data_IF_223033330318
#
_entry.id   IF_223033330318
#
_cell.length_a   1.000
_cell.length_b   1.000
_cell.length_c   1.000
_cell.angle_alpha   90.00
_cell.angle_beta   90.00
_cell.angle_gamma   90.00
#
_symmetry.space_group_name_H-M   'P 1'
#
loop_
_entity.id
_entity.type
_entity.pdbx_description
1 polymer ?
#
# COMPACT_ATOMS: atom_id res chain seq x y z
N UNK A 1 6.90 16.70 59.40
CA UNK A 1 8.26 16.94 58.46
C UNK A 1 7.81 15.39 57.54
N UNK A 2 7.91 15.49 56.00
CA UNK A 2 7.83 13.91 55.55
C UNK A 2 6.37 13.58 54.58
N UNK A 3 6.75 14.57 53.40
CA UNK A 3 5.67 14.24 52.16
C UNK A 3 6.70 13.80 51.16
N UNK A 4 7.31 12.38 50.74
CA UNK A 4 7.60 11.62 49.63
C UNK A 4 6.77 11.74 48.95
N UNK A 5 6.63 12.09 47.67
CA UNK A 5 6.67 11.38 46.60
C UNK A 5 6.74 11.80 45.15
N UNK A 6 7.90 10.64 44.46
CA UNK A 6 7.73 9.97 43.93
C UNK A 6 7.46 10.45 42.77
N UNK A 7 8.48 10.62 41.59
CA UNK A 7 9.04 10.84 40.45
C UNK A 7 8.35 9.80 39.50
N UNK A 8 7.22 10.02 38.94
CA UNK A 8 6.66 9.34 37.81
C UNK A 8 7.28 9.74 36.28
N UNK A 9 8.29 8.53 36.11
CA UNK A 9 8.84 8.57 34.94
C UNK A 9 7.73 8.01 34.07
N UNK A 10 6.91 9.00 33.62
CA UNK A 10 6.22 8.50 32.44
C UNK A 10 7.39 8.33 31.19
N UNK A 11 6.67 7.36 30.91
CA UNK A 11 7.82 6.20 30.04
C UNK A 11 6.69 6.58 28.61
N UNK A 12 6.98 7.66 27.86
CA UNK A 12 6.10 7.81 26.75
C UNK A 12 6.32 7.12 25.36
N UNK A 13 5.85 5.77 25.17
CA UNK A 13 6.02 4.56 24.55
C UNK A 13 5.60 5.69 23.07
N UNK A 14 6.81 6.21 22.68
CA UNK A 14 6.55 7.06 21.20
C UNK A 14 6.53 5.62 20.09
N UNK A 15 4.97 6.01 19.52
CA UNK A 15 4.79 4.87 18.56
C UNK A 15 5.54 5.46 17.57
N UNK A 16 6.56 4.67 17.01
CA UNK A 16 7.69 4.76 15.85
C UNK A 16 6.79 4.68 14.63
N UNK A 17 6.71 6.42 13.90
CA UNK A 17 6.33 5.94 12.71
C UNK A 17 6.95 5.93 11.55
N UNK A 18 6.90 4.67 11.32
CA UNK A 18 7.60 3.99 10.08
C UNK A 18 7.13 4.65 9.62
N UNK A 19 7.55 5.92 8.96
CA UNK A 19 6.92 6.22 7.74
C UNK A 19 7.62 5.05 6.55
N UNK A 20 6.70 4.89 5.54
CA UNK A 20 7.35 3.73 4.84
C UNK A 20 8.20 4.10 3.80
N UNK A 21 9.42 3.41 3.59
CA UNK A 21 10.43 4.02 2.77
C UNK A 21 9.91 4.09 1.38
N UNK A 22 9.95 5.52 0.81
CA UNK A 22 9.36 5.92 -0.48
C UNK A 22 10.22 4.93 -1.55
N UNK A 23 9.02 4.04 -2.49
CA UNK A 23 9.26 3.05 -3.27
C UNK A 23 10.08 4.04 -4.43
N UNK A 24 11.15 3.82 -4.91
CA UNK A 24 11.95 4.55 -6.08
C UNK A 24 11.35 3.49 -7.10
N UNK A 25 11.37 3.99 -8.39
CA UNK A 25 11.49 4.13 -9.97
C UNK A 25 11.90 2.47 -9.63
N UNK A 26 12.78 2.75 -9.74
CA UNK A 26 14.23 1.03 -9.74
C UNK A 26 13.66 0.07 -9.06
N UNK A 27 13.17 0.77 -7.95
CA UNK A 27 12.46 -0.39 -7.08
C UNK A 27 11.48 -1.37 -7.38
N UNK A 28 10.08 -0.44 -8.08
CA UNK A 28 8.65 -0.54 -8.14
C UNK A 28 9.33 -1.19 -10.16
N UNK A 29 10.44 -1.02 -10.50
CA UNK A 29 10.49 -2.03 -11.76
C UNK A 29 11.39 -3.38 -11.80
N UNK A 30 11.52 -3.48 -10.81
CA UNK A 30 11.65 -5.17 -10.33
C UNK A 30 11.04 -5.97 -9.74
N UNK A 31 9.61 -4.87 -9.20
CA UNK A 31 8.80 -6.00 -8.62
C UNK A 31 7.89 -7.05 -9.26
N UNK A 32 7.66 -8.03 -9.36
CA UNK A 32 7.13 -9.08 -10.66
C UNK A 32 5.52 -7.93 -10.38
N UNK A 33 4.79 -9.18 -11.75
CA UNK A 33 3.88 -8.68 -12.07
C UNK A 33 2.01 -8.53 -10.85
N UNK A 34 2.78 -9.68 -9.93
CA UNK A 34 1.86 -10.31 -8.71
C UNK A 34 1.66 -8.75 -7.59
N UNK A 35 2.55 -8.09 -8.12
CA UNK A 35 2.78 -7.14 -6.85
C UNK A 35 1.69 -6.00 -7.04
N UNK A 36 0.82 -5.94 -8.33
CA UNK A 36 0.46 -4.80 -8.75
C UNK A 36 -1.17 -4.89 -9.10
N UNK A 37 -2.14 -4.00 -9.08
CA UNK A 37 -3.15 -4.51 -8.77
C UNK A 37 -3.85 -4.68 -10.34
N UNK A 38 -3.47 -4.35 -11.17
CA UNK A 38 -3.93 -4.71 -12.80
C UNK A 38 -1.90 -4.89 -13.75
N UNK A 39 -1.92 -5.47 -14.40
CA UNK A 39 -1.36 -5.31 -15.60
C UNK A 39 -1.68 -5.10 -16.91
N UNK A 40 -1.69 -4.27 -17.79
CA UNK A 40 -2.05 -4.35 -18.99
C UNK A 40 -1.28 -4.32 -19.86
N UNK A 41 -1.85 -4.87 -21.24
CA UNK A 41 -1.11 -4.91 -22.66
C UNK A 41 -1.23 -4.12 -23.64
N UNK A 42 -0.25 -3.17 -23.77
CA UNK A 42 -0.21 -2.03 -24.97
C UNK A 42 -0.65 -2.88 -26.42
N UNK A 43 -1.25 -2.19 -27.28
CA UNK A 43 -0.87 -2.54 -29.03
C UNK A 43 0.41 -3.12 -29.31
N UNK A 44 1.59 -2.11 -28.60
CA UNK A 44 2.84 -2.74 -29.10
C UNK A 44 3.36 -3.98 -28.41
N UNK A 45 2.23 -4.46 -27.13
CA UNK A 45 2.89 -5.80 -26.81
C UNK A 45 3.61 -5.15 -25.03
N UNK A 46 3.89 -4.06 -24.81
CA UNK A 46 4.28 -3.26 -23.73
C UNK A 46 3.49 -3.56 -22.83
N UNK A 47 3.89 -3.76 -21.49
CA UNK A 47 3.12 -3.92 -20.12
C UNK A 47 2.85 -2.20 -19.43
N UNK A 48 2.26 -2.06 -19.57
CA UNK A 48 1.54 -1.17 -18.22
C UNK A 48 0.81 -2.10 -16.76
N UNK A 49 2.25 -1.51 -15.85
CA UNK A 49 1.50 -1.68 -14.61
C UNK A 49 1.10 -0.98 -13.47
N UNK A 50 -0.42 -1.47 -12.87
CA UNK A 50 -0.47 -0.52 -12.29
C UNK A 50 -0.95 -0.33 -10.75
N UNK A 51 -0.24 0.23 -9.89
CA UNK A 51 -1.07 0.64 -8.60
C UNK A 51 -0.08 -0.60 -7.75
N UNK A 52 0.84 -0.25 -7.23
CA UNK A 52 1.98 -1.45 -7.00
C UNK A 52 1.71 -1.28 -5.35
N UNK A 53 1.57 -2.61 -4.67
CA UNK A 53 1.18 -3.04 -3.34
C UNK A 53 1.56 -3.96 -2.76
N UNK A 54 2.12 -4.58 -3.41
CA UNK A 54 3.04 -5.64 -2.12
C UNK A 54 4.76 -5.41 -2.40
N UNK A 55 5.10 -6.08 -1.47
CA UNK A 55 6.63 -5.60 -1.44
C UNK A 55 7.41 -6.92 -2.09
N UNK A 56 9.26 -6.80 -1.69
CA UNK A 56 9.97 -7.29 -2.38
C UNK A 56 9.75 -8.52 -2.17
N UNK A 57 9.15 -9.13 -1.35
CA UNK A 57 8.57 -10.45 -0.77
C UNK A 57 7.12 -11.10 -1.03
N UNK A 58 6.72 -9.90 -1.87
CA UNK A 58 5.39 -10.70 -2.47
C UNK A 58 4.16 -10.55 -1.35
N UNK A 59 4.75 -9.66 -0.03
CA UNK A 59 3.43 -9.60 1.10
C UNK A 59 3.16 -8.31 0.87
N UNK A 60 1.58 -8.32 1.16
CA UNK A 60 0.68 -7.06 1.07
C UNK A 60 1.38 -5.88 1.95
N UNK A 61 1.71 -4.68 1.59
CA UNK A 61 2.40 -3.50 2.03
C UNK A 61 1.02 -2.47 2.05
N UNK A 62 0.75 -2.62 3.61
CA UNK A 62 -0.29 -1.45 4.19
C UNK A 62 -0.48 -0.17 3.65
N UNK A 63 0.98 0.18 3.71
CA UNK A 63 1.09 1.77 3.58
C UNK A 63 0.87 2.07 1.86
N UNK A 64 1.22 1.10 1.18
CA UNK A 64 1.49 1.05 -0.37
C UNK A 64 0.14 0.61 -0.93
N UNK A 65 -0.59 -0.10 -0.18
CA UNK A 65 -2.50 -0.84 -0.49
C UNK A 65 -3.19 0.55 -0.29
N UNK A 66 -2.91 1.26 0.71
CA UNK A 66 -3.86 2.02 1.18
C UNK A 66 -3.71 3.71 0.35
N UNK A 67 -2.09 4.09 -0.30
CA UNK A 67 -1.76 4.62 -1.24
C UNK A 67 -2.26 4.56 -2.60
N UNK A 68 -2.50 3.13 -2.87
CA UNK A 68 -3.06 2.30 -4.49
C UNK A 68 -4.40 2.38 -4.42
N UNK A 69 -5.15 2.26 -3.41
CA UNK A 69 -7.00 2.66 -3.06
C UNK A 69 -6.97 4.20 -3.12
N UNK A 70 -6.42 4.98 -2.81
CA UNK A 70 -6.63 6.73 -2.87
C UNK A 70 -6.11 7.06 -4.33
N UNK A 71 -5.60 6.33 -5.25
CA UNK A 71 -5.40 6.85 -6.24
C UNK A 71 -5.91 6.28 -7.87
N UNK A 72 -7.03 5.23 -7.35
CA UNK A 72 -8.02 4.26 -8.31
C UNK A 72 -8.26 5.11 -9.31
N UNK A 73 -8.77 7.06 -9.07
CA UNK A 73 -9.65 7.52 -9.78
C UNK A 73 -8.54 8.88 -10.73
N UNK A 74 -7.10 8.38 -10.25
CA UNK A 74 -6.03 8.89 -11.01
C UNK A 74 -5.41 8.01 -12.14
N UNK A 75 -6.15 6.84 -12.27
CA UNK A 75 -5.22 5.90 -13.20
C UNK A 75 -6.06 5.93 -14.82
N UNK A 76 -5.00 6.33 -15.50
CA UNK A 76 -5.41 6.46 -17.10
C UNK A 76 -5.23 4.72 -17.38
N UNK A 77 -6.12 3.91 -17.56
CA UNK A 77 -6.58 2.59 -17.97
C UNK A 77 -6.51 2.49 -19.37
N UNK A 78 -5.83 1.68 -20.35
CA UNK A 78 -6.22 1.08 -21.47
C UNK A 78 -7.68 0.87 -21.59
N UNK A 79 -7.96 -0.38 -21.07
CA UNK A 79 -9.01 -0.78 -20.53
C UNK A 79 -9.86 -0.05 -19.53
N UNK A 80 -10.86 0.11 -19.72
CA UNK A 80 -11.85 0.92 -18.80
C UNK A 80 -12.33 0.21 -17.80
N UNK A 81 -12.67 -1.08 -18.23
CA UNK A 81 -12.89 -2.11 -17.03
C UNK A 81 -11.89 -2.64 -16.03
N UNK A 82 -10.89 -2.27 -16.37
CA UNK A 82 -9.79 -2.74 -15.38
C UNK A 82 -9.59 -1.76 -14.19
N UNK A 83 -10.72 -0.72 -14.35
CA UNK A 83 -10.31 0.28 -13.15
C UNK A 83 -11.62 -0.44 -11.87
N UNK A 84 -12.54 -0.97 -12.09
CA UNK A 84 -13.72 -2.24 -11.70
C UNK A 84 -13.04 -3.69 -10.87
N UNK A 85 -11.58 -3.67 -11.89
CA UNK A 85 -11.03 -5.51 -11.71
C UNK A 85 -9.85 -4.52 -10.21
N UNK A 86 -9.12 -3.40 -10.83
CA UNK A 86 -8.33 -2.67 -9.76
C UNK A 86 -9.08 -2.76 -8.10
N UNK A 87 -9.88 -2.22 -8.63
CA UNK A 87 -10.77 -1.83 -7.06
C UNK A 87 -11.10 -2.77 -6.63
N UNK A 88 -11.61 -4.16 -7.22
CA UNK A 88 -12.52 -5.45 -5.80
C UNK A 88 -11.01 -6.08 -5.84
N UNK A 89 -9.72 -6.07 -7.01
CA UNK A 89 -8.43 -6.59 -6.16
C UNK A 89 -8.15 -5.99 -4.72
N UNK A 90 -8.14 -4.55 -4.72
CA UNK A 90 -7.46 -4.10 -3.79
C UNK A 90 -8.32 -3.98 -2.55
N UNK A 91 -9.75 -4.22 -2.33
CA UNK A 91 -9.89 -4.21 -1.14
C UNK A 91 -10.32 -5.41 -1.02
N UNK A 92 -10.45 -6.67 -1.68
CA UNK A 92 -9.98 -8.38 -0.87
C UNK A 92 -9.08 -8.31 -0.23
N UNK A 93 -7.56 -7.51 -0.76
CA UNK A 93 -6.73 -7.28 0.18
C UNK A 93 -6.50 -6.56 1.30
N UNK A 94 -8.03 -5.60 1.19
CA UNK A 94 -8.02 -4.43 2.99
C UNK A 94 -9.01 -5.32 3.73
N UNK A 95 -9.70 -5.93 3.52
CA UNK A 95 -10.58 -7.19 3.90
C UNK A 95 -9.65 -8.29 4.51
N UNK A 96 -9.16 -8.84 3.68
CA UNK A 96 -7.99 -9.92 3.72
C UNK A 96 -6.94 -9.20 5.21
N UNK A 97 -6.47 -8.34 5.17
CA UNK A 97 -5.53 -7.40 6.37
C UNK A 97 -7.02 -7.06 7.61
N UNK A 98 -8.02 -7.54 7.71
CA UNK A 98 -9.21 -7.22 9.34
C UNK A 98 -9.43 -5.55 8.91
N UNK A 99 -9.74 -5.19 7.78
CA UNK A 99 -10.33 -3.30 7.65
C UNK A 99 -11.74 -3.69 7.24
N UNK A 100 -12.07 -2.61 7.67
CA UNK A 100 -13.52 -2.41 7.32
C UNK A 100 -13.84 -1.43 6.42
N UNK A 101 -14.77 -2.09 5.61
CA UNK A 101 -14.41 -1.05 4.25
C UNK A 101 -15.35 0.41 4.36
N UNK A 102 -14.54 1.43 3.51
CA UNK A 102 -14.56 2.66 3.83
C UNK A 102 -16.06 3.41 4.00
#
# INVERSE_FOLDING_TARGET
>A
MVVRAAALLLLMLVPSLVAAEPWTAARISRLPDSAFAVVETGADGRKVRHLPHHDETGAVDLAHLTAARGRLGQVRWLDPANAAIAHRHLEEHWRALGRAAP
#
